data_IF_847333693637
#
_entry.id   IF_847333693637
#
_cell.length_a   1.000
_cell.length_b   1.000
_cell.length_c   1.000
_cell.angle_alpha   90.00
_cell.angle_beta   90.00
_cell.angle_gamma   90.00
#
_symmetry.space_group_name_H-M   'P 1'
#
loop_
_entity.id
_entity.type
_entity.pdbx_description
1 polymer ?
#
# COMPACT_ATOMS: atom_id res chain seq x y z
N UNK A 1 -14.57 -3.33 -9.14
CA UNK A 1 -13.12 -2.65 -8.26
C UNK A 1 -13.31 -3.13 -7.08
N UNK A 2 -11.95 -2.96 -7.17
CA UNK A 2 -11.59 -3.94 -5.44
C UNK A 2 -11.87 -3.35 -4.67
N UNK A 3 -12.44 -4.11 -3.60
CA UNK A 3 -12.66 -3.25 -2.24
C UNK A 3 -11.53 -2.55 -1.34
N UNK A 4 -11.23 -1.37 -1.35
CA UNK A 4 -9.85 -0.34 -0.95
C UNK A 4 -10.14 -0.63 0.81
N UNK A 5 -9.49 -0.56 1.75
CA UNK A 5 -9.85 -0.23 3.35
C UNK A 5 -8.76 0.21 3.64
N UNK A 6 -8.63 1.51 4.68
CA UNK A 6 -7.29 1.24 5.28
C UNK A 6 -8.00 1.59 6.93
N UNK A 7 -7.15 1.37 7.73
CA UNK A 7 -6.99 1.79 9.44
C UNK A 7 -6.53 2.59 9.84
N UNK A 8 -7.08 3.65 10.20
CA UNK A 8 -7.07 4.83 10.93
C UNK A 8 -6.73 4.71 12.40
N UNK A 9 -5.93 5.18 12.95
CA UNK A 9 -5.58 5.04 14.56
C UNK A 9 -5.54 6.40 15.09
N UNK A 10 -6.05 7.50 14.16
CA UNK A 10 -5.87 8.57 15.06
C UNK A 10 -4.78 9.61 15.54
N UNK A 11 -3.70 9.37 14.72
CA UNK A 11 -2.71 9.37 15.20
C UNK A 11 -2.08 11.00 14.77
N UNK A 12 -2.57 11.43 13.81
CA UNK A 12 -2.10 12.42 12.89
C UNK A 12 -3.19 13.46 12.78
N UNK A 13 -2.93 14.46 12.39
CA UNK A 13 -3.82 15.78 11.68
C UNK A 13 -5.17 14.58 10.35
N UNK A 14 -5.98 14.61 10.68
CA UNK A 14 -7.25 14.13 9.80
C UNK A 14 -7.16 14.96 8.24
N UNK A 15 -6.71 16.53 8.29
CA UNK A 15 -6.82 16.98 7.44
C UNK A 15 -5.41 17.14 6.55
N UNK A 16 -4.32 16.71 6.53
CA UNK A 16 -3.23 16.09 6.33
C UNK A 16 -3.32 14.43 5.96
N UNK A 17 -4.28 14.07 6.48
CA UNK A 17 -4.22 12.16 6.21
C UNK A 17 -4.71 11.82 5.13
N UNK A 18 -3.49 11.36 4.20
CA UNK A 18 -4.29 11.16 2.83
C UNK A 18 -4.97 9.73 2.96
N UNK A 19 -5.41 8.34 3.76
CA UNK A 19 -6.54 7.49 4.22
C UNK A 19 -8.07 8.42 4.33
N UNK A 20 -7.81 9.34 5.43
CA UNK A 20 -8.71 10.34 5.59
C UNK A 20 -9.14 11.02 4.27
N UNK A 21 -8.83 11.37 3.57
CA UNK A 21 -8.74 12.67 2.24
C UNK A 21 -9.72 11.24 1.49
N UNK A 22 -8.96 10.18 1.19
CA UNK A 22 -9.30 9.11 -0.04
C UNK A 22 -10.79 8.66 0.31
N UNK A 23 -11.09 8.45 2.11
CA UNK A 23 -12.47 8.26 2.37
C UNK A 23 -13.13 9.37 2.18
N UNK A 24 -13.24 10.43 2.30
CA UNK A 24 -14.38 11.46 2.18
C UNK A 24 -14.30 11.34 0.76
N UNK A 25 -14.03 11.12 -0.71
CA UNK A 25 -14.22 11.05 -1.86
C UNK A 25 -14.66 9.87 -2.24
N UNK A 26 -15.19 8.96 -0.89
CA UNK A 26 -15.99 7.50 -1.14
C UNK A 26 -15.06 6.60 -1.85
N UNK A 27 -13.34 6.69 -2.00
CA UNK A 27 -12.72 5.53 -2.86
C UNK A 27 -12.19 4.80 -2.04
N UNK A 28 -11.94 5.04 -0.27
CA UNK A 28 -12.08 3.68 0.45
C UNK A 28 -12.94 4.09 1.69
N UNK A 29 -13.03 2.22 2.38
CA UNK A 29 -13.62 2.11 3.65
C UNK A 29 -12.52 2.84 4.65
N UNK A 30 -12.93 3.60 5.67
CA UNK A 30 -12.01 3.56 6.40
C UNK A 30 -12.16 3.20 7.93
N UNK A 31 -11.50 2.41 8.70
CA UNK A 31 -11.70 1.96 9.96
C UNK A 31 -10.89 2.31 11.03
N UNK A 32 -11.77 2.61 12.28
CA UNK A 32 -11.57 3.15 13.70
C UNK A 32 -11.25 1.90 14.07
N UNK A 33 -11.63 0.89 14.14
CA UNK A 33 -11.97 -0.43 14.80
C UNK A 33 -11.09 -1.88 14.04
N UNK A 34 -10.48 -2.15 14.66
CA UNK A 34 -10.07 -3.89 13.83
C UNK A 34 -11.16 -4.47 13.70
N UNK A 35 -11.76 -4.73 14.54
CA UNK A 35 -13.07 -5.75 14.32
C UNK A 35 -13.83 -5.43 13.52
N UNK A 36 -13.74 -3.85 12.61
CA UNK A 36 -14.78 -3.85 11.16
C UNK A 36 -14.26 -4.31 10.08
N UNK A 37 -12.86 -4.77 10.21
CA UNK A 37 -12.05 -5.15 8.96
C UNK A 37 -12.44 -5.86 7.72
N UNK A 38 -12.59 -6.17 6.80
CA UNK A 38 -13.17 -7.29 5.76
C UNK A 38 -12.24 -8.75 6.67
N UNK A 39 -13.27 -10.07 6.32
CA UNK A 39 -12.61 -11.45 6.68
C UNK A 39 -11.14 -11.67 5.73
N UNK A 40 -11.61 -10.89 4.48
CA UNK A 40 -10.50 -11.84 3.56
C UNK A 40 -9.83 -11.18 2.66
N UNK A 41 -8.99 -11.27 2.18
CA UNK A 41 -8.14 -10.27 1.65
C UNK A 41 -6.59 -9.99 2.23
N UNK A 42 -6.09 -8.58 1.63
CA UNK A 42 -4.62 -8.58 1.99
C UNK A 42 -4.18 -7.28 2.49
N UNK A 43 -3.63 -7.31 4.08
CA UNK A 43 -3.35 -6.17 4.99
C UNK A 43 -1.82 -5.65 4.77
N UNK A 44 -1.44 -4.03 4.22
CA UNK A 44 -0.46 -4.19 3.91
C UNK A 44 0.27 -4.04 5.40
N UNK A 45 1.44 -4.98 5.65
CA UNK A 45 2.34 -5.02 6.97
C UNK A 45 3.57 -5.23 6.73
N UNK A 46 4.32 -3.66 6.39
CA UNK A 46 5.38 -3.09 6.05
C UNK A 46 7.21 -4.04 7.31
N UNK A 47 6.23 -5.03 8.09
CA UNK A 47 7.00 -5.70 9.01
C UNK A 47 7.42 -7.44 8.58
N UNK A 48 5.44 -8.03 7.73
CA UNK A 48 5.66 -8.72 7.12
C UNK A 48 7.19 -9.26 6.03
N UNK A 49 7.62 -10.32 6.26
CA UNK A 49 8.58 -10.87 5.15
C UNK A 49 8.28 -11.25 3.71
N UNK A 50 7.36 -11.75 3.37
CA UNK A 50 6.51 -11.97 2.17
C UNK A 50 6.39 -10.68 1.37
N UNK A 51 7.07 -10.24 0.48
CA UNK A 51 6.45 -9.36 -0.19
C UNK A 51 5.16 -9.35 -0.96
N UNK A 52 4.39 -8.63 -1.79
CA UNK A 52 3.31 -8.23 -2.56
C UNK A 52 3.66 -8.35 -4.25
N UNK A 53 3.27 -9.75 -4.78
CA UNK A 53 3.20 -10.35 -5.90
C UNK A 53 2.07 -10.19 -6.80
N UNK A 54 2.74 -10.17 -8.30
CA UNK A 54 0.83 -10.66 -8.66
C UNK A 54 0.20 -12.03 -8.92
N UNK A 55 1.13 -13.02 -7.96
CA UNK A 55 0.21 -13.95 -7.55
C UNK A 55 -0.89 -13.77 -6.97
N UNK A 56 -0.56 -12.88 -5.46
CA UNK A 56 -1.82 -12.28 -5.14
C UNK A 56 -2.96 -11.86 -5.20
N UNK A 57 -2.91 -11.46 -6.73
CA UNK A 57 -4.02 -11.09 -7.27
C UNK A 57 -5.31 -11.79 -7.36
N UNK A 58 -5.37 -13.10 -7.58
CA UNK A 58 -6.32 -14.38 -7.10
C UNK A 58 -7.40 -13.79 -5.34
N UNK A 59 -6.43 -13.58 -4.65
CA UNK A 59 -6.93 -12.44 -3.22
C UNK A 59 -8.12 -11.75 -3.51
N UNK A 60 -7.88 -11.06 -4.51
CA UNK A 60 -8.22 -9.93 -4.61
C UNK A 60 -9.79 -10.30 -5.54
N UNK A 61 -9.29 -10.69 -6.46
CA UNK A 61 -10.21 -10.76 -7.54
C UNK A 61 -11.37 -11.96 -7.21
N UNK A 62 -10.74 -12.93 -6.46
CA UNK A 62 -12.45 -13.49 -5.43
C UNK A 62 -12.96 -13.14 -4.58
N UNK A 63 -12.88 -12.00 -4.07
CA UNK A 63 -13.52 -10.84 -3.66
C UNK A 63 -13.24 -10.48 -2.37
N UNK A 64 -11.21 -10.72 -2.15
CA UNK A 64 -10.91 -10.12 -0.90
C UNK A 64 -10.84 -8.98 -1.31
N UNK A 65 -10.59 -7.71 0.14
CA UNK A 65 -9.94 -6.67 0.29
C UNK A 65 -8.82 -5.99 0.62
N UNK A 66 -8.62 -4.96 -0.29
CA UNK A 66 -6.89 -4.55 -0.12
C UNK A 66 -6.92 -3.29 1.20
N UNK A 67 -6.29 -3.67 2.25
CA UNK A 67 -6.31 -3.07 3.57
C UNK A 67 -5.00 -2.29 3.73
N UNK A 68 -5.06 -0.59 3.35
CA UNK A 68 -3.65 -0.51 4.01
C UNK A 68 -3.62 0.23 5.72
N UNK A 69 -2.65 0.48 6.15
CA UNK A 69 -2.23 1.13 7.73
C UNK A 69 -1.87 2.31 7.54
N UNK A 70 -2.97 2.70 8.57
CA UNK A 70 -2.21 4.52 8.30
C UNK A 70 -2.03 4.90 9.93
N UNK A 71 -0.82 4.50 10.24
CA UNK A 71 -0.56 4.65 11.19
C UNK A 71 1.10 5.31 11.77
N UNK A 72 1.70 6.07 12.27
CA UNK A 72 2.76 6.58 12.17
C UNK A 72 4.07 5.49 12.42
N UNK A 73 5.47 5.62 12.15
CA UNK A 73 6.08 5.08 12.15
C UNK A 73 6.48 4.60 13.34
N UNK A 74 7.17 5.45 14.19
CA UNK A 74 7.03 5.14 15.73
C UNK A 74 5.85 4.11 16.40
N UNK A 75 4.82 3.96 16.01
CA UNK A 75 3.98 2.74 16.09
C UNK A 75 3.41 1.74 15.50
N UNK A 76 4.12 1.85 14.42
CA UNK A 76 4.13 0.96 13.32
C UNK A 76 3.95 -0.61 14.04
N UNK A 77 5.14 -0.97 14.94
CA UNK A 77 5.16 -2.46 15.63
C UNK A 77 3.97 -2.86 16.12
N UNK A 78 3.84 -2.17 16.59
CA UNK A 78 2.60 -2.18 18.35
C UNK A 78 0.96 -2.05 17.59
N UNK A 79 0.98 -1.63 16.42
CA UNK A 79 -0.07 -1.24 14.95
C UNK A 79 -0.56 -2.90 14.39
N UNK A 80 0.97 -2.95 14.04
CA UNK A 80 0.67 -4.62 13.17
C UNK A 80 0.14 -5.21 14.28
N UNK A 81 1.13 -5.50 15.31
CA UNK A 81 1.13 -6.77 16.28
C UNK A 81 -0.69 -7.03 16.84
N UNK A 82 -1.08 -6.21 16.88
CA UNK A 82 -2.67 -5.98 16.90
C UNK A 82 -3.72 -5.78 15.89
N UNK A 83 -3.12 -6.02 14.50
CA UNK A 83 -3.87 -6.58 13.41
C UNK A 83 -3.25 -7.76 13.03
N UNK A 84 -2.29 -8.44 13.37
CA UNK A 84 -1.85 -9.51 12.82
C UNK A 84 -2.78 -10.66 14.02
N UNK A 85 -2.80 -10.41 14.87
CA UNK A 85 -3.44 -11.07 15.92
C UNK A 85 -4.82 -11.10 16.17
N UNK A 86 -5.94 -10.28 15.18
CA UNK A 86 -7.17 -10.31 14.80
C UNK A 86 -7.69 -10.19 13.99
N UNK A 87 -7.37 -10.84 12.87
CA UNK A 87 -7.25 -10.22 11.76
C UNK A 87 -7.05 -11.80 10.90
N UNK A 88 -7.63 -11.84 9.84
CA UNK A 88 -7.83 -13.07 9.13
C UNK A 88 -6.71 -12.47 7.44
N UNK A 89 -6.60 -11.75 7.52
CA UNK A 89 -6.14 -11.35 6.30
C UNK A 89 -4.47 -11.51 5.96
N UNK A 90 -4.43 -12.14 4.85
CA UNK A 90 -3.15 -12.19 4.44
C UNK A 90 -1.90 -11.19 4.24
N UNK A 91 -1.00 -10.76 4.74
CA UNK A 91 0.08 -10.08 5.07
C UNK A 91 1.01 -9.85 4.26
N UNK A 92 1.38 -8.53 3.46
CA UNK A 92 2.25 -8.66 2.71
C UNK A 92 2.79 -7.06 2.61
N UNK A 93 4.38 -7.41 3.01
CA UNK A 93 4.83 -5.89 2.48
C UNK A 93 5.28 -5.78 0.96
N UNK A 94 4.97 -4.01 0.52
CA UNK A 94 5.38 -3.71 -0.23
C UNK A 94 6.79 -3.52 -1.06
N UNK A 95 7.26 -3.87 -2.19
CA UNK A 95 8.34 -3.68 -2.82
C UNK A 95 8.94 -2.30 -3.15
N UNK A 96 10.42 -1.97 -3.14
CA UNK A 96 10.64 -0.66 -2.84
C UNK A 96 10.20 0.33 -3.72
N UNK A 97 9.71 1.14 -3.65
CA UNK A 97 9.06 2.57 -4.32
C UNK A 97 9.74 3.98 -3.74
N UNK A 98 9.80 5.14 -4.59
CA UNK A 98 10.55 6.19 -3.96
C UNK A 98 8.74 7.31 -3.72
N UNK A 99 8.74 7.88 -2.80
CA UNK A 99 8.21 8.51 -2.43
C UNK A 99 7.81 9.79 -3.50
N UNK A 100 6.69 10.50 -3.55
CA UNK A 100 5.92 11.57 -4.47
C UNK A 100 5.40 12.38 -3.46
N UNK A 101 4.99 11.86 -2.32
CA UNK A 101 3.95 12.95 -0.85
C UNK A 101 4.66 14.05 -0.49
N UNK A 102 4.63 14.82 -0.40
CA UNK A 102 5.66 16.30 -0.40
C UNK A 102 6.58 16.54 0.79
N UNK A 103 6.20 15.57 2.32
CA UNK A 103 7.07 15.24 2.90
C UNK A 103 8.16 14.52 3.14
N UNK A 104 8.10 12.91 2.28
CA UNK A 104 9.05 12.19 1.90
C UNK A 104 9.71 12.29 0.84
N UNK A 105 9.35 13.40 0.12
CA UNK A 105 9.79 13.14 -1.35
C UNK A 105 11.20 12.38 -1.62
N UNK A 106 11.28 11.34 -3.15
CA UNK A 106 12.52 10.87 -2.99
C UNK A 106 12.82 9.55 -2.28
N UNK A 107 12.36 9.88 -0.58
CA UNK A 107 13.02 8.49 -0.05
C UNK A 107 12.37 7.26 -0.38
N UNK A 108 13.37 6.03 -0.29
CA UNK A 108 13.00 4.58 -0.25
C UNK A 108 11.66 4.84 0.45
N UNK A 109 10.39 3.37 0.26
CA UNK A 109 9.77 2.97 1.15
C UNK A 109 9.09 3.79 1.87
N UNK A 110 9.37 4.81 2.13
CA UNK A 110 8.45 6.25 2.72
C UNK A 110 7.55 7.19 2.20
N UNK A 111 6.66 5.94 2.05
CA UNK A 111 5.17 6.21 0.94
C UNK A 111 4.08 6.31 1.90
N UNK A 112 3.22 7.27 1.63
CA UNK A 112 1.81 7.45 2.41
C UNK A 112 1.07 6.55 2.43
N UNK A 113 0.16 6.15 3.01
CA UNK A 113 -1.43 5.55 2.93
C UNK A 113 -1.59 5.26 1.48
N UNK A 114 -2.13 6.50 0.93
CA UNK A 114 -2.47 6.67 -0.35
C UNK A 114 -1.84 6.36 -1.35
N UNK A 115 0.05 6.19 -1.60
CA UNK A 115 0.84 5.66 -2.46
C UNK A 115 0.71 4.35 -2.05
N UNK A 116 1.08 3.65 -1.08
CA UNK A 116 0.98 2.68 -0.98
C UNK A 116 -0.27 1.51 -1.48
N UNK A 117 -1.35 1.91 -1.34
CA UNK A 117 -2.64 1.85 -1.59
C UNK A 117 -2.67 1.50 -2.79
N UNK A 118 -1.95 2.28 -3.84
CA UNK A 118 -2.06 2.79 -5.16
C UNK A 118 -0.93 1.81 -5.77
N UNK A 119 0.32 1.32 -5.39
CA UNK A 119 1.17 0.80 -5.56
C UNK A 119 0.82 -0.83 -5.65
N UNK A 120 0.03 -0.78 -4.66
CA UNK A 120 -0.42 -2.83 -4.32
C UNK A 120 -1.39 -2.87 -5.43
N UNK A 121 -2.06 -1.84 -5.60
CA UNK A 121 -3.59 -1.87 -6.89
C UNK A 121 -2.84 -1.99 -8.42
N UNK A 122 -1.85 -1.42 -8.36
CA UNK A 122 -0.98 -1.29 -9.47
C UNK A 122 -0.43 -2.80 -9.87
N UNK A 123 0.18 -3.41 -8.93
CA UNK A 123 0.78 -5.04 -9.27
C UNK A 123 -0.28 -5.76 -9.17
N UNK A 124 -1.26 -5.43 -8.71
CA UNK A 124 -2.29 -6.32 -8.41
C UNK A 124 -3.08 -6.21 -9.73
N UNK A 125 -2.75 -5.74 -10.94
CA UNK A 125 -3.36 -5.15 -12.22
C UNK A 125 -4.74 -4.62 -12.36
N UNK A 126 -4.68 -3.60 -11.18
CA UNK A 126 -5.87 -2.78 -11.39
C UNK A 126 -5.67 -0.71 -10.95
N UNK A 127 -4.63 -0.82 -12.65
CA UNK A 127 -3.80 0.16 -12.89
C UNK A 127 -4.99 1.59 -12.84
N UNK A 128 -6.10 1.36 -13.52
CA UNK A 128 -7.24 2.37 -13.55
C UNK A 128 -7.61 3.33 -11.91
N UNK A 129 -7.44 1.45 -10.90
CA UNK A 129 -7.88 2.47 -9.49
C UNK A 129 -6.76 2.55 -9.21
N UNK A 130 -5.80 2.35 -9.37
CA UNK A 130 -4.66 2.87 -8.53
C UNK A 130 -4.50 4.90 -9.20
N UNK A 131 -4.63 4.76 -10.47
CA UNK A 131 -4.63 5.87 -10.86
C UNK A 131 -5.43 7.21 -10.24
N UNK A 132 -6.84 5.95 -10.33
CA UNK A 132 -7.77 7.04 -9.48
C UNK A 132 -7.93 7.12 -8.08
N UNK A 133 -7.04 6.92 -7.15
CA UNK A 133 -6.50 7.50 -5.52
C UNK A 133 -5.94 8.09 -6.19
N UNK A 134 -4.20 8.44 -6.62
CA UNK A 134 -3.79 9.51 -6.40
C UNK A 134 -3.76 10.65 -7.75
N UNK A 135 -5.32 10.53 -8.50
CA UNK A 135 -5.80 11.51 -8.63
C UNK A 135 -6.27 12.78 -7.90
N UNK A 136 -6.91 12.16 -6.40
CA UNK A 136 -7.21 13.20 -5.52
C UNK A 136 -5.88 13.97 -4.62
N UNK A 137 -4.25 13.57 -5.36
CA UNK A 137 -3.34 14.62 -4.47
C UNK A 137 -2.74 14.97 -6.00
N UNK A 138 -2.10 16.49 -5.40
CA UNK A 138 -1.98 17.15 -6.69
C UNK A 138 -0.20 16.54 -7.35
N UNK A 139 0.24 16.14 -6.42
CA UNK A 139 1.55 15.33 -6.57
C UNK A 139 1.53 13.51 -7.29
N UNK A 140 0.08 13.43 -7.11
CA UNK A 140 -0.08 11.94 -7.37
C UNK A 140 0.49 11.31 -9.11
N UNK A 141 0.09 12.09 -9.70
CA UNK A 141 0.62 12.10 -10.79
C UNK A 141 2.36 11.86 -11.65
N UNK A 142 3.31 12.86 -9.98
CA UNK A 142 4.41 12.23 -9.78
C UNK A 142 4.65 11.32 -9.75
N UNK A 143 4.38 10.69 -8.30
CA UNK A 143 4.32 9.18 -7.91
C UNK A 143 4.42 7.68 -8.74
N UNK A 144 3.44 8.31 -10.15
CA UNK A 144 3.50 7.30 -11.41
C UNK A 144 4.84 7.45 -12.32
N UNK A 145 5.28 8.96 -12.20
CA UNK A 145 6.00 9.31 -13.16
C UNK A 145 7.13 8.53 -12.64
N UNK A 146 7.67 8.76 -11.15
CA UNK A 146 8.73 8.81 -10.32
C UNK A 146 9.26 6.82 -10.51
N UNK A 147 8.18 6.35 -10.34
CA UNK A 147 8.31 4.89 -10.36
C UNK A 147 7.30 3.81 -11.49
N UNK A 148 7.32 4.63 -12.90
CA UNK A 148 6.44 3.87 -13.69
C UNK A 148 7.68 2.23 -14.10
N UNK A 149 8.71 2.87 -14.40
CA UNK A 149 9.55 1.80 -14.34
C UNK A 149 9.39 0.26 -13.33
N UNK A 150 9.97 0.49 -12.74
CA UNK A 150 9.38 -0.26 -11.26
C UNK A 150 7.77 -1.02 -11.11
N UNK A 151 6.86 -0.19 -11.12
CA UNK A 151 4.91 -0.02 -11.29
C UNK A 151 5.13 -1.27 -12.34
N UNK A 152 5.69 -0.70 -13.29
CA UNK A 152 5.43 -1.79 -15.02
C UNK A 152 5.99 -3.44 -14.68
N UNK A 153 6.92 -3.20 -13.96
CA UNK A 153 8.03 -4.55 -14.10
C UNK A 153 7.82 -5.35 -12.64
N UNK A 154 7.32 -5.07 -11.60
CA UNK A 154 6.84 -5.88 -10.63
C UNK A 154 5.01 -6.28 -11.47
N UNK A 155 4.42 -5.93 -11.79
CA UNK A 155 3.41 -5.75 -12.14
C UNK A 155 3.44 -7.00 -13.66
N UNK A 156 4.23 -7.25 -13.83
CA UNK A 156 4.57 -8.12 -15.03
C UNK A 156 5.31 -9.37 -14.04
N UNK A 157 6.09 -9.30 -13.20
CA UNK A 157 6.30 -10.22 -12.04
C UNK A 157 5.26 -12.06 -12.47
N UNK A 158 5.66 -12.99 -11.97
CA UNK A 158 4.69 -14.06 -11.47
C UNK A 158 4.65 -14.60 -9.91
N UNK A 159 5.62 -14.03 -9.61
CA UNK A 159 5.98 -14.28 -8.00
C UNK A 159 6.83 -13.10 -7.10
N UNK A 160 6.13 -13.18 -5.88
CA UNK A 160 6.88 -12.08 -5.21
C UNK A 160 8.34 -12.15 -4.62
N UNK A 161 8.82 -13.37 -5.36
CA UNK A 161 10.20 -13.44 -5.30
C UNK A 161 11.33 -12.96 -6.61
N UNK A 162 10.28 -12.80 -7.47
CA UNK A 162 10.91 -12.09 -9.17
C UNK A 162 10.70 -10.69 -8.67
N UNK A 163 9.44 -10.05 -7.78
CA UNK A 163 9.42 -8.69 -7.68
C UNK A 163 10.70 -8.26 -6.82
N UNK A 164 11.09 -9.00 -5.87
CA UNK A 164 11.99 -8.75 -5.10
C UNK A 164 13.26 -8.98 -5.23
N UNK A 165 13.81 -9.75 -6.57
CA UNK A 165 14.88 -9.80 -7.49
C UNK A 165 15.15 -8.50 -8.40
N UNK A 166 13.72 -8.35 -8.66
CA UNK A 166 13.80 -6.80 -9.42
C UNK A 166 13.94 -5.63 -8.70
N UNK A 167 13.57 -5.68 -7.68
CA UNK A 167 13.75 -4.23 -6.73
C UNK A 167 14.81 -4.00 -6.63
N UNK A 168 16.24 -4.76 -6.65
CA UNK A 168 17.38 -4.41 -6.33
C UNK A 168 17.79 -3.96 -7.94
N UNK A 169 17.12 -3.99 -8.90
CA UNK A 169 17.67 -3.35 -10.35
C UNK A 169 17.64 -2.31 -10.35
N UNK A 170 16.27 -1.73 -9.70
CA UNK A 170 16.01 -0.19 -9.81
C UNK A 170 16.49 0.36 -8.30
N UNK A 171 16.49 -0.04 -7.23
CA UNK A 171 17.10 0.53 -5.88
C UNK A 171 18.31 -0.21 -5.23
N UNK A 172 19.34 0.72 -5.44
CA UNK A 172 20.59 0.53 -4.52
C UNK A 172 20.44 0.33 -2.87
N UNK A 173 20.19 -0.39 -2.22
CA UNK A 173 20.26 -0.38 -0.84
C UNK A 173 21.81 -0.83 -0.43
N UNK A 174 22.44 0.29 -0.11
CA UNK A 174 23.51 0.45 0.31
C UNK A 174 23.37 0.36 1.92
N UNK A 175 23.42 -0.85 2.22
CA UNK A 175 23.87 -0.86 4.15
C UNK A 175 24.59 -0.07 4.76
N UNK A 176 24.57 1.59 4.40
CA UNK A 176 24.95 2.48 5.23
C UNK A 176 24.93 2.38 6.98
#
# INVERSE_FOLDING_TARGET
>A
MTEVHAIWLEQDDPKKNTAVKLSKHNLIKLHRRLNRLPRKGIVLDPLCGKVLGPEDREIIDTGGALVGLDCSWANIESSVNQIVKKSKLERRTLPLFLAANPVNWGKVSKLSTAEALAASLWILGHENQARLLLSKFNWGSSFIGLNLEPLTAYSCAKTSQEVVSLQFEFFDIRDD
#
